data_IF_426934710382
#
_entry.id   IF_426934710382
#
_cell.length_a   1.000
_cell.length_b   1.000
_cell.length_c   1.000
_cell.angle_alpha   90.00
_cell.angle_beta   90.00
_cell.angle_gamma   90.00
#
_symmetry.space_group_name_H-M   'P 1'
#
loop_
_entity.id
_entity.type
_entity.pdbx_description
1 polymer ?
#
# COMPACT_ATOMS: atom_id res chain seq x y z
N UNK A 1 11.23 -10.05 10.90
CA UNK A 1 10.36 -9.10 11.16
C UNK A 1 8.97 -9.58 12.36
N UNK A 2 8.63 -8.25 13.56
CA UNK A 2 8.00 -9.04 14.24
C UNK A 2 6.60 -8.49 13.56
N UNK A 3 5.10 -10.06 13.83
CA UNK A 3 3.91 -9.71 13.27
C UNK A 3 3.30 -9.56 14.41
N UNK A 4 2.01 -9.22 13.89
CA UNK A 4 0.90 -9.45 15.11
C UNK A 4 0.05 -10.14 13.97
N UNK A 5 -0.92 -10.99 15.19
CA UNK A 5 -1.79 -11.99 14.38
C UNK A 5 -3.05 -10.81 14.63
N UNK A 6 -3.76 -10.60 13.38
CA UNK A 6 -5.15 -10.37 12.97
C UNK A 6 -6.51 -11.44 14.01
N UNK A 7 -7.21 -10.23 14.33
CA UNK A 7 -8.79 -11.80 14.49
C UNK A 7 -8.88 -12.62 13.55
N UNK A 8 -8.48 -12.57 12.00
CA UNK A 8 -8.76 -13.90 11.98
C UNK A 8 -7.74 -14.24 11.16
N UNK A 9 -6.45 -14.66 12.12
CA UNK A 9 -5.65 -15.41 11.48
C UNK A 9 -4.45 -14.95 10.74
N UNK A 10 -4.29 -13.47 9.67
CA UNK A 10 -3.83 -13.07 9.18
C UNK A 10 -2.57 -12.90 9.84
N UNK A 11 -1.34 -13.04 9.07
CA UNK A 11 -0.25 -11.92 10.00
C UNK A 11 0.25 -10.50 9.45
N UNK A 12 0.22 -9.62 10.27
CA UNK A 12 0.23 -8.64 9.62
C UNK A 12 1.87 -7.92 10.17
N UNK A 13 2.78 -7.02 9.99
CA UNK A 13 3.76 -6.51 10.22
C UNK A 13 3.68 -5.57 10.96
N UNK A 14 4.39 -5.79 11.94
CA UNK A 14 4.18 -4.55 12.83
C UNK A 14 4.77 -2.70 13.16
N UNK A 15 5.50 -3.36 12.00
CA UNK A 15 5.90 -1.52 11.23
C UNK A 15 5.92 -1.73 9.82
N UNK A 16 5.17 -0.69 9.68
CA UNK A 16 5.23 -0.17 8.23
C UNK A 16 5.79 1.48 7.39
N UNK A 17 5.50 1.02 6.51
CA UNK A 17 5.67 2.49 5.97
C UNK A 17 4.38 3.22 4.95
N UNK A 18 4.04 4.76 5.67
CA UNK A 18 3.17 5.32 4.85
C UNK A 18 4.06 6.25 3.85
N UNK A 19 2.53 6.93 3.06
CA UNK A 19 2.70 7.48 1.73
C UNK A 19 2.36 8.74 1.70
N UNK A 20 0.95 9.23 2.66
CA UNK A 20 0.31 9.99 3.02
C UNK A 20 1.51 11.36 2.69
N UNK A 21 1.18 12.52 1.80
CA UNK A 21 1.47 13.36 1.26
C UNK A 21 3.05 13.96 0.20
N UNK A 22 3.45 12.43 -0.12
CA UNK A 22 4.24 12.50 -1.35
C UNK A 22 3.68 12.55 -2.68
N UNK A 23 4.00 13.61 -3.10
CA UNK A 23 3.07 14.65 -4.08
C UNK A 23 3.77 13.81 -5.45
N UNK A 24 4.87 14.16 -5.63
CA UNK A 24 6.01 13.72 -6.48
C UNK A 24 5.93 11.99 -6.82
N UNK A 25 5.57 11.53 -8.01
CA UNK A 25 5.18 9.80 -8.51
C UNK A 25 6.56 9.57 -8.06
N UNK A 26 7.73 10.36 -8.85
CA UNK A 26 8.66 9.54 -8.99
C UNK A 26 9.83 9.48 -7.19
N UNK A 27 9.31 10.61 -6.40
CA UNK A 27 9.35 10.55 -5.01
C UNK A 27 8.77 9.37 -4.45
N UNK A 28 7.56 9.08 -4.74
CA UNK A 28 6.70 8.30 -4.12
C UNK A 28 7.39 6.78 -3.90
N UNK A 29 7.59 6.95 -5.53
CA UNK A 29 8.32 5.72 -6.33
C UNK A 29 9.34 5.27 -5.42
N UNK A 30 10.38 6.20 -4.89
CA UNK A 30 11.72 5.80 -5.18
C UNK A 30 11.72 5.47 -3.75
N UNK A 31 11.11 6.60 -2.95
CA UNK A 31 10.68 6.13 -1.04
C UNK A 31 9.86 5.12 -0.72
N UNK A 32 9.37 4.33 -1.42
CA UNK A 32 8.88 2.92 -1.43
C UNK A 32 9.58 1.89 -1.87
N UNK A 33 10.41 2.39 -2.98
CA UNK A 33 11.42 0.93 -3.37
C UNK A 33 12.40 1.03 -2.22
N UNK A 34 12.91 1.72 -1.86
CA UNK A 34 13.72 2.49 -0.93
C UNK A 34 13.76 2.10 0.78
N UNK A 35 11.94 2.13 0.97
CA UNK A 35 11.49 1.08 2.44
C UNK A 35 11.68 -0.57 2.25
N UNK A 36 10.83 -1.00 0.98
CA UNK A 36 11.05 -2.40 0.65
C UNK A 36 12.15 -3.28 0.76
N UNK A 37 13.45 -2.68 0.01
CA UNK A 37 15.00 -2.50 0.11
C UNK A 37 15.58 -2.60 1.53
N UNK A 38 15.46 -1.81 2.55
CA UNK A 38 15.82 -1.45 3.86
C UNK A 38 15.11 -2.86 4.73
N UNK A 39 14.16 -3.28 4.34
CA UNK A 39 13.13 -4.63 5.23
C UNK A 39 11.48 -4.44 5.12
N UNK A 40 11.46 -3.07 4.75
CA UNK A 40 9.78 -2.89 5.18
C UNK A 40 8.79 -3.75 4.73
N UNK A 41 7.63 -4.43 5.11
CA UNK A 41 7.16 -5.44 4.41
C UNK A 41 5.56 -4.92 4.51
N UNK A 42 5.10 -4.07 5.61
CA UNK A 42 3.86 -3.14 5.03
C UNK A 42 3.85 -1.85 4.70
N UNK A 43 2.76 -1.94 3.56
CA UNK A 43 3.15 -0.08 2.81
C UNK A 43 1.46 0.55 3.02
N UNK A 44 1.38 1.28 3.25
CA UNK A 44 0.19 2.06 3.61
C UNK A 44 0.09 3.11 2.78
N UNK A 45 -1.30 2.66 1.72
CA UNK A 45 -1.42 4.31 1.01
C UNK A 45 -2.64 4.41 1.01
N UNK A 46 -3.69 5.08 -0.30
CA UNK A 46 -4.95 5.70 -0.11
C UNK A 46 -5.55 6.04 -1.42
N UNK A 47 -6.70 6.05 -1.91
CA UNK A 47 -7.05 6.02 -3.00
C UNK A 47 -7.06 8.41 -3.03
N UNK A 48 -7.25 8.70 -2.04
CA UNK A 48 -6.81 10.16 -1.83
C UNK A 48 -5.66 10.74 -1.73
N UNK A 49 -4.47 9.71 -1.63
CA UNK A 49 -3.08 10.32 -1.67
C UNK A 49 -2.88 10.09 -3.53
N UNK A 50 -3.54 9.54 -4.37
CA UNK A 50 -3.02 9.53 -5.19
C UNK A 50 -1.50 9.57 -6.15
N UNK A 51 -1.38 8.51 -5.36
CA UNK A 51 0.26 7.77 -5.39
C UNK A 51 0.19 6.27 -5.60
N UNK A 52 -1.11 5.56 -5.14
CA UNK A 52 -1.07 3.97 -5.73
C UNK A 52 -0.45 3.33 -7.01
N UNK A 53 -0.26 4.04 -7.81
CA UNK A 53 0.59 3.95 -9.03
C UNK A 53 1.93 4.02 -9.21
N UNK A 54 2.53 4.87 -8.45
CA UNK A 54 3.81 4.71 -7.74
C UNK A 54 4.34 3.62 -6.99
N UNK A 55 3.39 3.67 -5.65
CA UNK A 55 3.30 2.39 -5.31
C UNK A 55 3.90 1.48 -5.82
N UNK A 56 2.67 0.76 -6.84
CA UNK A 56 2.58 -0.09 -7.32
C UNK A 56 3.52 -0.05 -8.69
N UNK A 57 4.31 0.65 -8.93
CA UNK A 57 5.82 1.05 -9.67
C UNK A 57 6.68 -0.10 -8.46
N UNK A 58 6.80 0.85 -7.77
CA UNK A 58 8.38 0.41 -6.54
C UNK A 58 7.89 -1.18 -6.36
N UNK A 59 6.57 -1.16 -6.00
CA UNK A 59 6.93 -2.74 -5.89
C UNK A 59 7.23 -3.63 -6.90
N UNK A 60 6.24 -3.76 -7.92
CA UNK A 60 6.92 -4.34 -9.16
C UNK A 60 8.35 -4.24 -9.41
N UNK A 61 9.06 -3.10 -9.36
CA UNK A 61 10.70 -2.67 -9.15
C UNK A 61 11.05 -3.38 -8.25
N UNK A 62 10.46 -3.46 -7.05
CA UNK A 62 11.87 -4.07 -5.82
C UNK A 62 11.91 -5.59 -6.04
N UNK A 63 11.10 -6.41 -7.08
CA UNK A 63 11.63 -7.70 -7.42
C UNK A 63 11.29 -9.12 -6.08
N UNK A 64 10.91 -8.10 -4.75
CA UNK A 64 10.25 -8.91 -3.71
C UNK A 64 9.09 -9.93 -4.53
N UNK A 65 8.46 -11.06 -3.89
CA UNK A 65 7.80 -12.06 -3.55
C UNK A 65 6.37 -11.12 -3.41
N UNK A 66 5.15 -10.84 -4.30
CA UNK A 66 4.19 -9.98 -3.72
C UNK A 66 3.51 -10.86 -2.38
N UNK A 67 3.43 -12.46 -2.20
CA UNK A 67 3.41 -12.88 -0.81
C UNK A 67 4.17 -12.34 0.23
N UNK A 68 4.74 -11.33 0.26
CA UNK A 68 6.25 -11.44 1.49
C UNK A 68 5.39 -9.93 1.95
N UNK A 69 4.45 -9.24 0.81
CA UNK A 69 4.34 -7.54 1.40
C UNK A 69 2.73 -7.91 1.95
N UNK A 70 2.71 -7.24 2.49
CA UNK A 70 1.53 -6.24 3.52
C UNK A 70 0.99 -5.35 2.54
N UNK A 71 0.28 -5.02 1.68
CA UNK A 71 -0.52 -3.47 1.44
C UNK A 71 -1.76 -2.95 1.86
N UNK A 72 -1.61 -1.77 2.38
CA UNK A 72 -2.86 -1.96 2.61
C UNK A 72 -3.36 -0.50 1.92
N UNK A 73 -4.26 -0.48 1.53
CA UNK A 73 -5.27 0.79 0.54
C UNK A 73 -6.43 1.29 1.58
N UNK A 74 -7.07 2.65 1.10
CA UNK A 74 -8.13 2.71 1.69
C UNK A 74 -9.16 3.32 0.89
N UNK A 75 -10.46 3.41 1.03
CA UNK A 75 -11.39 3.89 -0.07
C UNK A 75 -11.68 5.24 0.29
N UNK A 76 -11.92 6.13 -0.53
CA UNK A 76 -12.20 7.51 -0.22
C UNK A 76 -13.79 8.07 -0.10
N UNK A 77 -14.12 8.76 1.20
CA UNK A 77 -15.01 9.19 1.36
C UNK A 77 -16.51 9.52 0.28
N UNK A 78 -15.99 9.91 -0.53
CA UNK A 78 -16.64 10.41 -1.78
C UNK A 78 -17.35 9.07 -2.36
N UNK A 79 -17.02 7.78 -2.64
CA UNK A 79 -17.34 6.21 -3.15
C UNK A 79 -17.95 5.45 -1.96
N UNK A 80 -18.17 5.87 -0.92
CA UNK A 80 -18.54 5.42 0.39
C UNK A 80 -19.86 4.88 0.04
N UNK A 81 -20.44 3.55 0.09
CA UNK A 81 -21.40 2.93 -0.76
C UNK A 81 -21.32 1.88 -1.13
N UNK A 82 -21.90 0.70 -1.00
CA UNK A 82 -21.95 -0.18 -1.59
C UNK A 82 -21.18 -0.87 -3.05
N UNK A 83 -22.27 -0.34 -4.15
CA UNK A 83 -21.91 -0.64 -5.63
C UNK A 83 -20.63 0.73 -5.89
N UNK A 84 -20.53 1.95 -5.21
CA UNK A 84 -19.85 2.92 -5.22
C UNK A 84 -18.13 1.96 -4.59
N UNK A 85 -18.29 1.69 -3.90
CA UNK A 85 -17.04 0.91 -3.22
C UNK A 85 -16.59 -0.06 -3.81
N UNK A 86 -17.48 -1.20 -4.42
CA UNK A 86 -17.04 -2.06 -5.62
C UNK A 86 -16.27 -1.67 -6.57
N UNK A 87 -17.10 -0.66 -7.41
CA UNK A 87 -16.20 -0.32 -8.43
C UNK A 87 -15.00 0.89 -8.06
N UNK A 88 -15.05 1.80 -7.02
CA UNK A 88 -13.87 2.34 -6.50
C UNK A 88 -12.94 1.07 -6.19
N UNK A 89 -13.25 -0.18 -5.91
CA UNK A 89 -12.20 -1.08 -5.59
C UNK A 89 -11.31 -1.53 -6.53
N UNK A 90 -11.58 -1.72 -7.87
CA UNK A 90 -11.46 -2.09 -9.35
C UNK A 90 -10.47 -1.37 -9.90
N UNK A 91 -10.62 0.15 -9.44
CA UNK A 91 -10.01 0.85 -10.07
C UNK A 91 -8.85 1.19 -8.71
N UNK A 92 -8.60 1.24 -7.43
CA UNK A 92 -7.51 0.61 -6.99
C UNK A 92 -6.66 0.19 -6.67
N UNK A 93 -4.97 0.55 -7.62
CA UNK A 93 -4.10 -0.25 -8.07
C UNK A 93 -2.62 -0.35 -7.23
#
# INVERSE_FOLDING_TARGET
>A
MRNVILNNGVEMPILGFGVYQIADANECEQCVYDAIMEGYRLIDTAASYLNEEAVGRAIKRSGIPREELFITTKLWIQDAGYERTKKAFEWIK
#
